data_IF_761611301836
#
_entry.id   IF_761611301836
#
_cell.length_a   1.000
_cell.length_b   1.000
_cell.length_c   1.000
_cell.angle_alpha   90.00
_cell.angle_beta   90.00
_cell.angle_gamma   90.00
#
_symmetry.space_group_name_H-M   'P 1'
#
loop_
_entity.id
_entity.type
_entity.pdbx_description
1 polymer ?
#
# COMPACT_ATOMS: atom_id res chain seq x y z
N UNK A 1 -11.89 -11.79 -20.69
CA UNK A 1 -10.98 -10.62 -21.03
C UNK A 1 -10.01 -10.33 -20.37
N UNK A 2 -9.49 -8.89 -20.37
CA UNK A 2 -8.03 -8.58 -19.67
C UNK A 2 -8.55 -8.11 -18.43
N UNK A 3 -7.62 -8.33 -17.59
CA UNK A 3 -7.81 -7.74 -16.07
C UNK A 3 -7.65 -5.91 -16.55
N UNK A 4 -8.40 -5.22 -15.88
CA UNK A 4 -8.22 -4.02 -15.47
C UNK A 4 -7.20 -3.85 -14.30
N UNK A 5 -6.13 -4.22 -14.90
CA UNK A 5 -4.66 -3.78 -13.73
C UNK A 5 -4.74 -2.59 -13.04
N UNK A 6 -5.41 -1.24 -13.80
CA UNK A 6 -5.17 0.07 -12.50
C UNK A 6 -6.53 0.05 -11.64
N UNK A 7 -8.12 -0.80 -11.67
CA UNK A 7 -8.70 -1.35 -11.14
C UNK A 7 -7.91 -2.05 -9.94
N UNK A 8 -7.43 -3.20 -10.73
CA UNK A 8 -6.62 -4.16 -9.50
C UNK A 8 -5.25 -4.03 -8.81
N UNK A 9 -4.81 -3.44 -9.43
CA UNK A 9 -3.32 -2.66 -8.29
C UNK A 9 -4.22 -1.36 -7.61
N UNK A 10 -5.36 -0.57 -7.84
CA UNK A 10 -5.83 0.34 -6.72
C UNK A 10 -6.32 -0.18 -5.75
N UNK A 11 -6.87 -1.53 -6.17
CA UNK A 11 -7.52 -2.14 -5.04
C UNK A 11 -6.80 -2.86 -4.19
N UNK A 12 -5.54 -3.37 -4.60
CA UNK A 12 -4.52 -4.11 -3.29
C UNK A 12 -3.46 -2.69 -2.53
N UNK A 13 -3.31 -2.09 -3.49
CA UNK A 13 -2.59 -0.70 -2.93
C UNK A 13 -3.63 -0.21 -1.56
N UNK A 14 -5.65 0.18 -1.47
CA UNK A 14 -5.91 0.14 -1.00
C UNK A 14 -6.18 -0.75 0.54
N UNK A 15 -5.53 -1.79 0.54
CA UNK A 15 -5.58 -2.95 1.28
C UNK A 15 -4.78 -2.22 2.35
N UNK A 16 -3.43 -1.65 2.36
CA UNK A 16 -2.58 -1.35 2.95
C UNK A 16 -2.96 0.34 3.27
N UNK A 17 -3.57 1.23 2.58
CA UNK A 17 -4.67 2.12 3.53
C UNK A 17 -5.21 1.90 4.81
N UNK A 18 -4.88 2.62 5.80
CA UNK A 18 -5.30 2.60 7.23
C UNK A 18 -6.91 3.28 7.07
N UNK A 19 -7.30 4.38 6.09
CA UNK A 19 -8.31 5.48 6.04
C UNK A 19 -9.25 4.59 5.33
N UNK A 20 -9.15 3.24 4.45
CA UNK A 20 -9.75 2.58 3.81
C UNK A 20 -10.73 1.28 4.25
N UNK A 21 -11.57 1.05 4.09
CA UNK A 21 -12.38 0.28 4.62
C UNK A 21 -13.44 -0.13 3.47
N UNK A 22 -14.42 -1.46 4.16
CA UNK A 22 -14.77 -2.57 3.15
C UNK A 22 -14.01 -3.48 2.02
N UNK A 23 -13.18 -3.68 2.37
CA UNK A 23 -12.20 -3.92 1.01
C UNK A 23 -13.29 -5.47 0.13
N UNK A 24 -13.82 -6.35 1.46
CA UNK A 24 -14.16 -7.50 1.50
C UNK A 24 -15.68 -7.08 0.36
N UNK A 25 -16.23 -6.45 0.82
CA UNK A 25 -17.77 -5.62 -0.52
C UNK A 25 -17.57 -5.78 -1.84
N UNK A 26 -15.88 -4.62 -1.73
CA UNK A 26 -15.55 -3.76 -2.89
C UNK A 26 -14.69 -5.27 -3.68
N UNK A 27 -14.29 -6.35 -2.99
CA UNK A 27 -14.09 -7.11 -3.80
C UNK A 27 -14.87 -8.09 -4.63
N UNK A 28 -16.02 -8.25 -3.91
CA UNK A 28 -17.03 -9.19 -4.01
C UNK A 28 -17.64 -8.71 -5.47
N UNK A 29 -17.71 -7.62 -5.70
CA UNK A 29 -18.29 -6.07 -6.36
C UNK A 29 -17.68 -6.09 -7.77
N UNK A 30 -16.25 -6.56 -7.47
CA UNK A 30 -15.33 -6.62 -8.66
C UNK A 30 -15.53 -8.18 -10.08
N UNK A 31 -15.54 -6.97 -10.85
CA UNK A 31 -15.26 -8.18 -12.38
C UNK A 31 -14.81 -9.09 -11.69
N UNK A 32 -15.21 -10.52 -12.46
CA UNK A 32 -15.14 -11.83 -12.08
C UNK A 32 -13.35 -11.96 -12.24
N UNK A 33 -12.83 -11.40 -13.34
CA UNK A 33 -11.38 -11.48 -14.12
C UNK A 33 -10.50 -10.78 -13.14
N UNK A 34 -11.04 -9.85 -12.41
CA UNK A 34 -10.28 -8.63 -11.95
C UNK A 34 -9.94 -9.57 -10.36
N UNK A 35 -11.25 -9.93 -9.69
CA UNK A 35 -11.13 -10.74 -8.11
C UNK A 35 -10.21 -11.55 -9.01
N UNK A 36 -10.40 -12.54 -9.39
CA UNK A 36 -9.01 -13.73 -9.95
C UNK A 36 -7.62 -13.03 -9.63
N UNK A 37 -7.54 -11.96 -10.75
CA UNK A 37 -6.23 -11.08 -11.00
C UNK A 37 -5.98 -10.99 -9.16
N UNK A 38 -6.65 -10.13 -8.83
CA UNK A 38 -6.41 -9.86 -6.75
C UNK A 38 -5.75 -10.62 -6.22
N UNK A 39 -6.76 -12.34 -6.27
CA UNK A 39 -6.51 -13.27 -5.50
C UNK A 39 -5.02 -13.52 -5.58
N UNK A 40 -4.51 -13.66 -7.14
CA UNK A 40 -3.53 -14.03 -7.78
C UNK A 40 -2.54 -13.41 -7.10
N UNK A 41 -2.40 -11.95 -7.20
CA UNK A 41 -1.07 -11.41 -6.94
C UNK A 41 -1.16 -11.17 -5.36
N UNK A 42 -2.20 -11.11 -4.39
CA UNK A 42 -2.64 -11.23 -3.15
C UNK A 42 -1.56 -12.27 -2.67
N UNK A 43 -1.53 -13.64 -3.01
CA UNK A 43 -0.79 -15.07 -2.90
C UNK A 43 0.50 -14.53 -3.18
N UNK A 44 0.85 -13.91 -4.28
CA UNK A 44 2.27 -13.41 -4.80
C UNK A 44 2.82 -12.69 -3.80
N UNK A 45 2.15 -11.57 -3.34
CA UNK A 45 2.80 -10.73 -2.26
C UNK A 45 3.06 -11.23 -0.75
N UNK A 46 1.93 -11.99 -0.72
CA UNK A 46 2.19 -12.82 0.60
C UNK A 46 3.73 -13.57 0.61
N UNK A 47 3.99 -14.24 -0.25
CA UNK A 47 5.19 -15.36 -0.59
C UNK A 47 6.07 -14.01 -0.76
N UNK A 48 6.09 -12.41 -1.37
CA UNK A 48 7.37 -12.09 -1.35
C UNK A 48 7.18 -11.32 -0.08
N UNK A 49 6.68 -11.19 0.63
CA UNK A 49 6.42 -10.17 2.12
C UNK A 49 7.08 -11.04 3.69
N UNK A 50 6.46 -12.37 2.56
CA UNK A 50 7.43 -13.79 4.10
C UNK A 50 8.64 -13.69 3.97
N UNK A 51 9.26 -13.17 2.74
CA UNK A 51 10.85 -12.85 2.71
C UNK A 51 11.82 -12.19 3.71
N UNK A 52 12.95 -12.48 4.71
CA UNK A 52 13.31 -11.54 5.69
C UNK A 52 13.93 -10.30 4.73
N UNK A 53 14.08 -9.99 3.12
CA UNK A 53 14.72 -9.33 2.28
C UNK A 53 13.38 -7.94 2.32
N UNK A 54 12.42 -8.22 2.51
CA UNK A 54 11.21 -7.47 2.72
C UNK A 54 11.29 -7.15 4.49
N UNK A 55 11.39 -7.38 5.63
CA UNK A 55 11.84 -6.84 6.74
C UNK A 55 11.56 -5.02 6.45
N UNK A 56 12.46 -4.63 6.09
CA UNK A 56 12.44 -2.88 6.33
C UNK A 56 11.35 -2.42 5.77
N UNK A 57 10.83 -3.07 4.38
CA UNK A 57 9.34 -2.51 4.02
C UNK A 57 8.27 -2.86 4.95
N UNK A 58 8.23 -3.96 5.59
CA UNK A 58 7.40 -4.38 6.39
C UNK A 58 7.14 -2.98 7.79
N UNK A 59 8.93 -3.00 8.02
CA UNK A 59 8.71 -2.30 9.16
C UNK A 59 8.15 -0.43 8.60
N UNK A 60 8.19 0.19 7.67
CA UNK A 60 8.19 1.00 7.46
C UNK A 60 6.85 1.22 7.04
N UNK A 61 6.47 0.40 6.60
CA UNK A 61 4.90 0.26 6.31
C UNK A 61 4.03 0.04 8.16
N UNK A 62 4.99 -0.72 9.13
CA UNK A 62 4.02 -0.43 10.45
C UNK A 62 4.20 0.44 11.17
N UNK A 63 5.08 1.48 10.86
CA UNK A 63 5.20 3.14 11.16
C UNK A 63 4.14 3.85 10.94
N UNK A 64 3.54 3.64 10.30
CA UNK A 64 2.56 4.59 10.14
C UNK A 64 1.57 4.88 11.02
N UNK A 65 1.39 5.71 11.72
CA UNK A 65 0.82 6.54 12.95
C UNK A 65 0.37 7.43 12.10
N UNK A 66 -1.36 7.27 12.13
CA UNK A 66 -2.40 7.90 11.58
C UNK A 66 -2.34 9.35 12.55
N UNK A 67 -1.03 9.69 13.44
CA UNK A 67 -1.13 11.12 14.51
C UNK A 67 0.08 11.76 14.29
N UNK A 68 0.15 11.79 12.77
CA UNK A 68 1.17 12.95 12.51
C UNK A 68 0.16 14.40 12.00
N UNK A 69 -1.05 14.71 12.11
CA UNK A 69 -1.49 15.73 12.15
C UNK A 69 -2.16 16.66 13.15
N UNK A 70 -0.71 16.95 14.15
CA UNK A 70 -0.54 17.95 15.69
C UNK A 70 0.82 18.20 15.97
N UNK A 71 1.21 18.20 15.26
CA UNK A 71 2.39 19.65 15.79
C UNK A 71 3.03 20.11 14.20
N UNK A 72 2.41 21.24 13.77
CA UNK A 72 3.10 22.42 12.92
C UNK A 72 3.49 22.94 14.10
N UNK A 73 4.58 22.72 14.46
CA UNK A 73 6.30 23.07 14.65
C UNK A 73 7.41 23.38 14.04
N UNK A 74 7.06 24.61 13.03
CA UNK A 74 8.04 25.31 12.77
C UNK A 74 9.51 25.21 13.33
N UNK A 75 10.16 24.52 12.75
CA UNK A 75 11.56 24.51 12.33
C UNK A 75 11.95 24.59 11.36
N UNK A 76 12.48 26.07 10.88
CA UNK A 76 13.72 26.43 9.64
C UNK A 76 14.97 25.70 9.88
N UNK A 77 15.34 24.44 9.29
CA UNK A 77 16.46 24.06 9.25
C UNK A 77 16.95 23.75 7.90
N UNK A 78 17.56 24.83 7.42
CA UNK A 78 18.16 25.11 6.27
C UNK A 78 19.22 23.34 5.57
N UNK A 79 18.57 22.84 4.23
CA UNK A 79 19.29 22.46 3.71
C UNK A 79 20.06 22.62 1.99
N UNK A 80 20.84 23.18 2.19
CA UNK A 80 21.89 22.83 1.22
C UNK A 80 22.38 22.20 0.69
N UNK A 81 21.76 21.88 -0.64
CA UNK A 81 22.05 21.13 -1.50
C UNK A 81 23.59 21.07 -2.16
N UNK A 82 24.53 20.71 -1.60
CA UNK A 82 25.74 20.63 -1.74
C UNK A 82 25.63 18.88 -3.43
N UNK A 83 25.85 19.46 -4.85
CA UNK A 83 25.91 18.60 -5.36
C UNK A 83 27.65 18.10 -5.34
N UNK A 84 28.10 16.92 -5.97
CA UNK A 84 29.07 16.56 -6.54
C UNK A 84 28.92 15.07 -7.15
#
# INVERSE_FOLDING_TARGET
>A
GLPDFAEVYGFIGSVFDPDTNGHVQKLKEMDPINFETVLLLMRNLTVNLSSPNFDPIKKAMSTYDVNNDADVKKQANDVSCQNT
#
